data_IF_994683266449
#
_entry.id   IF_994683266449
#
_cell.length_a   1.000
_cell.length_b   1.000
_cell.length_c   1.000
_cell.angle_alpha   90.00
_cell.angle_beta   90.00
_cell.angle_gamma   90.00
#
_symmetry.space_group_name_H-M   'P 1'
#
loop_
_entity.id
_entity.type
_entity.pdbx_description
1 polymer ?
#
# COMPACT_ATOMS: atom_id res chain seq x y z
N UNK A 1 -54.68 3.61 -19.09
CA UNK A 1 -53.52 3.54 -18.36
C UNK A 1 -53.47 3.01 -17.29
N UNK A 2 -52.85 2.02 -16.98
CA UNK A 2 -52.88 1.22 -15.58
C UNK A 2 -51.97 1.84 -14.54
N UNK A 3 -52.81 2.41 -13.31
CA UNK A 3 -52.65 3.10 -12.27
C UNK A 3 -50.56 2.93 -11.67
N UNK A 4 -50.24 1.95 -11.72
CA UNK A 4 -48.95 1.51 -11.51
C UNK A 4 -47.85 1.88 -11.98
N UNK A 5 -48.04 2.36 -13.64
CA UNK A 5 -47.70 3.22 -14.88
C UNK A 5 -47.08 4.46 -14.22
N UNK A 6 -48.46 5.25 -13.38
CA UNK A 6 -48.63 6.85 -13.31
C UNK A 6 -48.12 6.91 -12.24
N UNK A 7 -47.90 6.07 -11.54
CA UNK A 7 -47.29 6.06 -9.98
C UNK A 7 -45.75 6.19 -10.12
N UNK A 8 -45.28 5.07 -11.12
CA UNK A 8 -44.00 4.84 -11.27
C UNK A 8 -43.47 6.33 -12.07
N UNK A 9 -44.21 7.21 -13.32
CA UNK A 9 -43.95 8.09 -13.85
C UNK A 9 -43.68 9.21 -12.91
N UNK A 10 -44.93 9.13 -12.00
CA UNK A 10 -44.46 10.58 -10.91
C UNK A 10 -42.89 10.51 -9.92
N UNK A 11 -43.39 9.52 -9.39
CA UNK A 11 -41.97 8.73 -9.32
C UNK A 11 -40.58 9.17 -9.42
N UNK A 12 -40.47 9.03 -10.87
CA UNK A 12 -39.14 9.16 -11.70
C UNK A 12 -39.52 10.97 -12.06
N UNK A 13 -40.48 11.66 -12.43
CA UNK A 13 -40.45 12.70 -12.07
C UNK A 13 -39.91 13.88 -11.15
N UNK A 14 -40.63 13.69 -10.09
CA UNK A 14 -40.11 13.53 -8.49
C UNK A 14 -38.71 13.72 -8.14
N UNK A 15 -38.01 12.55 -8.54
CA UNK A 15 -36.88 11.91 -8.71
C UNK A 15 -35.83 13.31 -9.89
N UNK A 16 -36.14 13.05 -10.53
CA UNK A 16 -35.75 14.09 -12.13
C UNK A 16 -35.81 15.49 -11.26
N UNK A 17 -37.08 15.96 -10.70
CA UNK A 17 -36.84 17.39 -10.02
C UNK A 17 -35.65 17.58 -9.33
N UNK A 18 -36.33 16.83 -8.19
CA UNK A 18 -35.09 17.09 -6.88
C UNK A 18 -33.56 16.58 -7.45
N UNK A 19 -33.26 15.56 -8.55
CA UNK A 19 -31.83 15.83 -9.14
C UNK A 19 -31.38 16.93 -9.83
N UNK A 20 -32.35 17.60 -10.49
CA UNK A 20 -32.15 19.17 -10.94
C UNK A 20 -31.84 19.91 -9.88
N UNK A 21 -32.99 20.31 -9.22
CA UNK A 21 -32.14 21.12 -7.67
C UNK A 21 -30.73 20.65 -7.40
N UNK A 22 -30.69 19.68 -7.23
CA UNK A 22 -29.36 19.25 -6.27
C UNK A 22 -27.94 19.56 -7.46
N UNK A 23 -28.43 19.45 -8.71
CA UNK A 23 -27.63 19.69 -9.85
C UNK A 23 -26.69 20.87 -9.80
N UNK A 24 -27.52 21.93 -9.32
CA UNK A 24 -27.42 23.58 -9.41
C UNK A 24 -27.12 24.13 -7.59
N UNK A 25 -26.24 23.19 -7.22
CA UNK A 25 -25.86 23.54 -5.69
C UNK A 25 -24.34 24.07 -6.06
N UNK A 26 -24.02 25.53 -5.50
CA UNK A 26 -22.70 25.84 -5.47
C UNK A 26 -21.89 25.02 -4.79
N UNK A 27 -22.25 24.32 -3.53
CA UNK A 27 -21.55 23.62 -3.08
C UNK A 27 -21.11 22.42 -3.12
N UNK A 28 -21.59 22.05 -4.42
CA UNK A 28 -20.71 20.59 -4.74
C UNK A 28 -19.50 20.99 -4.63
N UNK A 29 -19.04 21.50 -5.10
CA UNK A 29 -17.40 21.60 -5.13
C UNK A 29 -16.89 21.96 -3.57
N UNK A 30 -17.26 22.37 -2.70
CA UNK A 30 -16.82 22.29 -1.29
C UNK A 30 -16.79 21.25 -1.05
N UNK A 31 -17.86 20.15 -1.18
CA UNK A 31 -18.13 18.82 -0.79
C UNK A 31 -17.30 17.97 -1.48
N UNK A 32 -16.69 17.88 -3.14
CA UNK A 32 -15.79 17.62 -3.53
C UNK A 32 -14.01 17.51 -2.68
N UNK A 33 -13.67 18.87 -2.00
CA UNK A 33 -12.66 19.35 -1.25
C UNK A 33 -12.83 18.71 0.09
N UNK A 34 -13.74 18.85 0.95
CA UNK A 34 -14.00 18.00 1.63
C UNK A 34 -13.46 16.71 1.99
N UNK A 35 -14.06 16.07 0.76
CA UNK A 35 -14.18 14.35 0.84
C UNK A 35 -12.87 14.00 0.62
N UNK A 36 -12.12 14.86 -0.46
CA UNK A 36 -10.58 14.74 -0.50
C UNK A 36 -9.53 14.87 0.08
N UNK A 37 -9.72 15.88 1.36
CA UNK A 37 -9.26 16.10 2.49
C UNK A 37 -9.18 15.29 3.39
N UNK A 38 -10.94 14.59 3.50
CA UNK A 38 -11.17 13.01 4.90
C UNK A 38 -10.42 11.78 3.73
N UNK A 39 -10.56 12.03 2.35
CA UNK A 39 -9.74 10.91 1.65
C UNK A 39 -8.17 10.81 2.16
N UNK A 40 -8.02 11.82 2.16
CA UNK A 40 -5.98 11.81 2.44
C UNK A 40 -5.84 11.64 3.85
N UNK A 41 -6.78 11.77 4.83
CA UNK A 41 -6.00 11.25 5.95
C UNK A 41 -6.77 9.35 6.30
N UNK A 42 -7.37 9.43 5.50
CA UNK A 42 -7.65 8.03 5.45
C UNK A 42 -6.82 7.05 4.69
N UNK A 43 -6.54 7.75 3.45
CA UNK A 43 -4.68 6.79 2.83
C UNK A 43 -3.93 6.87 4.08
N UNK A 44 -4.10 8.06 4.18
CA UNK A 44 -2.24 7.72 5.57
C UNK A 44 -2.67 6.42 6.41
N UNK A 45 -3.57 6.84 7.15
CA UNK A 45 -4.16 5.21 7.84
C UNK A 45 -3.62 3.91 7.37
N UNK A 46 -4.15 3.69 6.54
CA UNK A 46 -4.16 2.73 5.49
C UNK A 46 -3.02 2.20 4.95
N UNK A 47 -2.28 3.32 4.70
CA UNK A 47 -0.42 3.53 4.63
C UNK A 47 -0.03 2.60 5.37
N UNK A 48 -0.06 3.35 6.61
CA UNK A 48 0.51 2.79 8.14
C UNK A 48 -0.12 1.04 8.22
N UNK A 49 -1.52 0.74 7.74
CA UNK A 49 -1.78 -0.39 8.16
C UNK A 49 -1.28 -1.32 7.39
N UNK A 50 -1.02 -1.33 6.34
CA UNK A 50 -0.40 -2.28 5.48
C UNK A 50 1.46 -1.81 5.48
N UNK A 51 1.43 -1.07 5.99
CA UNK A 51 2.99 -1.18 6.28
C UNK A 51 3.46 -2.44 7.40
N UNK A 52 2.05 -2.33 8.16
CA UNK A 52 2.56 -3.17 9.47
C UNK A 52 1.89 -4.37 8.54
N UNK A 53 1.26 -4.96 8.03
CA UNK A 53 0.64 -6.28 7.69
C UNK A 53 2.36 -6.89 6.36
N UNK A 54 2.46 -5.25 5.44
CA UNK A 54 3.90 -6.21 4.88
C UNK A 54 5.14 -6.82 5.86
N UNK A 55 5.34 -5.54 6.92
CA UNK A 55 6.11 -5.67 7.77
C UNK A 55 5.96 -7.46 8.39
N UNK A 56 4.69 -7.67 8.75
CA UNK A 56 4.56 -8.92 10.01
C UNK A 56 4.58 -10.32 8.66
N UNK A 57 3.98 -9.90 7.53
CA UNK A 57 4.18 -11.11 6.36
C UNK A 57 5.90 -11.55 5.72
N UNK A 58 6.70 -10.13 5.57
CA UNK A 58 8.00 -10.40 5.59
C UNK A 58 8.91 -10.93 6.62
N UNK A 59 8.45 -10.95 7.92
CA UNK A 59 9.27 -11.11 9.27
C UNK A 59 8.67 -12.74 8.99
N UNK A 60 8.03 -13.22 8.63
CA UNK A 60 8.32 -14.87 8.68
C UNK A 60 9.48 -15.45 7.26
N UNK A 61 9.85 -14.26 6.50
CA UNK A 61 10.65 -14.44 6.04
C UNK A 61 12.42 -13.87 6.25
N UNK A 62 12.16 -12.99 6.57
CA UNK A 62 13.70 -12.43 6.97
C UNK A 62 13.23 -11.64 8.59
N UNK A 63 13.25 -12.17 9.41
CA UNK A 63 12.54 -11.29 11.08
C UNK A 63 13.73 -9.93 11.26
N UNK A 64 15.28 -10.49 10.68
CA UNK A 64 16.11 -9.44 11.60
C UNK A 64 16.04 -8.24 10.67
N UNK A 65 15.55 -8.04 10.14
CA UNK A 65 15.18 -7.05 8.87
C UNK A 65 14.03 -5.78 9.63
N UNK A 66 13.21 -6.68 10.65
CA UNK A 66 12.29 -5.94 11.11
C UNK A 66 13.14 -5.14 12.08
N UNK A 67 13.90 -5.37 13.03
CA UNK A 67 14.67 -4.75 13.75
C UNK A 67 15.75 -3.76 13.70
N UNK A 68 16.48 -4.29 12.26
CA UNK A 68 17.23 -2.87 11.75
C UNK A 68 17.07 -1.82 10.92
N UNK A 69 15.53 -1.70 10.09
CA UNK A 69 14.41 -0.96 9.98
C UNK A 69 13.14 -0.31 10.07
N UNK A 70 13.44 0.37 11.09
CA UNK A 70 12.11 1.04 11.82
C UNK A 70 11.14 1.61 10.98
N UNK A 71 11.73 2.67 9.92
CA UNK A 71 10.44 2.83 8.58
C UNK A 71 10.07 1.83 7.91
N UNK A 72 8.58 2.36 7.65
CA UNK A 72 7.96 1.28 6.42
C UNK A 72 7.99 1.84 5.10
N UNK A 73 7.99 2.77 4.77
CA UNK A 73 8.54 3.36 3.56
C UNK A 73 10.25 2.55 3.21
N UNK A 74 10.78 2.45 3.85
CA UNK A 74 12.08 1.93 3.47
C UNK A 74 12.28 0.56 3.39
N UNK A 75 11.53 0.11 4.21
CA UNK A 75 11.16 -1.50 4.38
C UNK A 75 10.30 -1.96 3.26
N UNK A 76 9.50 -1.72 2.71
CA UNK A 76 8.86 -1.97 1.34
C UNK A 76 9.73 -1.92 0.28
N UNK A 77 10.71 -0.67 -0.01
CA UNK A 77 11.81 -1.13 -1.09
C UNK A 77 12.82 -1.64 -0.88
N UNK A 78 13.10 -2.43 0.54
CA UNK A 78 14.01 -3.10 0.51
C UNK A 78 13.23 -4.51 0.56
N UNK A 79 12.29 -4.61 1.09
CA UNK A 79 11.76 -5.95 0.64
C UNK A 79 11.76 -6.13 -1.17
N UNK A 80 11.11 -4.87 -1.66
CA UNK A 80 11.07 -5.53 -3.26
C UNK A 80 12.35 -5.51 -3.59
N UNK A 81 13.91 -4.94 -3.48
CA UNK A 81 14.91 -4.95 -3.74
C UNK A 81 15.72 -6.45 -3.60
N UNK A 82 15.27 -6.91 -2.13
CA UNK A 82 15.80 -8.14 -1.89
C UNK A 82 15.43 -9.78 -2.30
N UNK A 83 13.82 -9.33 -2.42
CA UNK A 83 12.98 -10.14 -3.11
C UNK A 83 13.12 -11.95 -3.12
N UNK A 84 14.89 -12.23 -3.54
CA UNK A 84 15.07 -13.61 -3.05
C UNK A 84 16.69 -13.30 -2.46
N UNK A 85 16.71 -14.21 -1.58
CA UNK A 85 18.01 -14.95 -0.85
C UNK A 85 19.39 -15.36 -2.05
N UNK A 86 18.99 -16.36 -3.49
CA UNK A 86 19.75 -15.99 -4.29
C UNK A 86 20.25 -15.01 -4.81
N UNK A 87 19.71 -13.77 -5.07
CA UNK A 87 20.61 -12.66 -5.24
C UNK A 87 21.92 -12.27 -4.53
N UNK A 88 21.56 -12.60 -2.72
CA UNK A 88 22.64 -11.87 -2.41
C UNK A 88 23.79 -12.24 -2.19
N UNK A 89 23.85 -13.76 -2.83
CA UNK A 89 24.80 -14.39 -3.15
C UNK A 89 25.69 -14.33 -4.76
N UNK A 90 25.40 -13.45 -4.84
CA UNK A 90 25.93 -13.62 -6.51
C UNK A 90 26.28 -11.71 -7.50
N UNK A 91 25.73 -10.80 -6.47
CA UNK A 91 26.26 -9.63 -7.13
C UNK A 91 26.15 -8.50 -6.27
N UNK A 92 27.58 -7.83 -6.44
CA UNK A 92 27.90 -6.64 -6.09
C UNK A 92 27.02 -5.02 -6.13
N UNK A 93 25.76 -5.73 -6.82
CA UNK A 93 24.83 -4.40 -7.40
C UNK A 93 23.68 -4.38 -6.28
N UNK A 94 23.59 -5.40 -5.06
CA UNK A 94 22.08 -5.43 -4.45
C UNK A 94 23.15 -4.74 -2.82
N UNK A 95 24.19 -4.51 -2.90
CA UNK A 95 25.09 -3.51 -2.19
C UNK A 95 24.81 -2.14 -2.36
N UNK A 96 24.45 -1.75 -3.54
CA UNK A 96 24.67 -0.60 -4.03
C UNK A 96 22.72 -0.17 -4.00
N UNK A 97 22.11 -1.19 -4.60
CA UNK A 97 20.72 -0.67 -3.98
C UNK A 97 20.26 -0.74 -2.86
N UNK A 98 20.86 -1.37 -1.83
CA UNK A 98 20.38 -1.54 -0.59
C UNK A 98 21.05 -0.23 -0.06
N UNK A 99 22.14 -0.13 -0.09
CA UNK A 99 22.67 1.82 0.05
C UNK A 99 22.17 2.86 -0.40
N UNK A 100 21.44 2.59 -1.55
CA UNK A 100 21.06 3.78 -2.02
C UNK A 100 19.18 3.96 -1.27
N UNK A 101 18.58 3.02 -1.05
CA UNK A 101 17.63 2.87 -0.03
C UNK A 101 17.66 3.40 1.03
N UNK A 102 18.88 3.13 1.92
CA UNK A 102 19.21 3.38 2.66
C UNK A 102 19.47 4.23 3.45
N UNK A 103 20.38 4.63 2.83
CA UNK A 103 21.53 6.26 2.39
C UNK A 103 22.60 6.26 3.73
N UNK A 104 22.61 4.83 4.59
CA UNK A 104 23.88 4.41 5.31
C UNK A 104 24.35 3.16 4.88
N UNK A 105 25.69 3.07 5.02
CA UNK A 105 26.56 2.29 4.51
C UNK A 105 26.41 1.04 5.73
N UNK A 106 26.93 1.63 6.96
CA UNK A 106 26.90 0.52 7.92
C UNK A 106 25.30 -0.26 8.35
N UNK A 107 24.57 0.55 8.22
CA UNK A 107 22.96 -0.36 8.07
C UNK A 107 22.57 -1.40 6.55
N UNK A 108 23.51 -0.89 5.95
CA UNK A 108 23.65 -1.62 4.72
C UNK A 108 24.57 -3.07 4.96
N UNK A 109 25.71 -2.85 5.69
CA UNK A 109 26.28 -4.11 6.13
C UNK A 109 25.72 -4.86 6.90
N UNK A 110 25.49 -4.31 7.96
CA UNK A 110 24.21 -5.07 9.17
C UNK A 110 23.63 -5.68 8.57
N UNK A 111 22.53 -5.43 7.65
CA UNK A 111 21.35 -6.02 6.85
C UNK A 111 22.03 -7.38 5.82
N UNK A 112 23.76 -6.84 5.26
CA UNK A 112 24.05 -8.12 4.57
C UNK A 112 24.70 -9.18 5.15
N UNK A 113 25.20 -9.03 6.36
CA UNK A 113 25.19 -9.66 7.57
C UNK A 113 24.07 -10.36 8.22
N UNK A 114 22.99 -10.14 8.69
CA UNK A 114 21.44 -10.63 8.76
C UNK A 114 20.93 -11.12 7.89
N UNK A 115 21.28 -11.32 6.69
CA UNK A 115 21.06 -11.64 5.67
C UNK A 115 21.77 -13.58 5.11
N UNK A 116 22.89 -13.24 5.23
CA UNK A 116 23.72 -14.35 5.46
C UNK A 116 23.73 -15.67 6.79
N UNK A 117 23.03 -14.75 7.66
CA UNK A 117 22.76 -15.41 9.35
C UNK A 117 21.49 -15.71 9.69
N UNK A 118 20.68 -15.53 8.54
CA UNK A 118 19.21 -15.51 8.78
C UNK A 118 18.71 -16.84 8.88
N UNK A 119 17.61 -17.14 9.78
CA UNK A 119 16.83 -18.34 9.85
C UNK A 119 15.54 -18.22 9.59
N UNK A 120 15.27 -17.74 8.36
CA UNK A 120 14.14 -17.80 7.87
C UNK A 120 13.43 -18.90 7.15
N UNK A 121 12.40 -18.80 7.09
CA UNK A 121 12.06 -20.08 5.91
C UNK A 121 11.64 -19.41 4.77
N UNK A 122 12.62 -20.04 3.71
CA UNK A 122 12.47 -19.73 1.88
C UNK A 122 11.04 -20.40 1.68
N UNK A 123 10.72 -18.50 0.96
CA UNK A 123 9.20 -18.83 0.85
C UNK A 123 9.47 -19.13 -1.06
N UNK A 124 8.11 -19.60 -1.29
CA UNK A 124 7.96 -20.02 -2.54
C UNK A 124 8.12 -19.30 -3.83
N UNK A 125 8.50 -19.46 -4.67
CA UNK A 125 8.53 -18.23 -6.27
C UNK A 125 6.90 -17.49 -6.36
N UNK A 126 5.82 -18.23 -6.02
CA UNK A 126 4.44 -18.55 -6.06
C UNK A 126 4.23 -17.11 -5.12
N UNK A 127 4.62 -17.14 -3.46
CA UNK A 127 4.81 -16.07 -2.55
C UNK A 127 4.83 -14.94 -2.76
N UNK A 128 6.37 -14.70 -3.40
CA UNK A 128 7.28 -13.75 -4.04
C UNK A 128 6.26 -13.10 -5.15
N UNK A 129 5.58 -13.46 -6.46
CA UNK A 129 4.69 -12.99 -7.20
C UNK A 129 3.41 -12.72 -6.64
N UNK A 130 3.17 -12.29 -5.21
CA UNK A 130 2.09 -11.51 -4.67
C UNK A 130 2.45 -10.68 -3.74
N UNK A 131 3.95 -10.48 -3.78
CA UNK A 131 4.41 -9.67 -2.83
C UNK A 131 4.71 -8.33 -3.82
N UNK A 132 5.39 -8.42 -4.78
CA UNK A 132 5.51 -7.80 -6.03
C UNK A 132 4.16 -6.64 -6.36
#
# INVERSE_FOLDING_TARGET
MDSRTIIQLQAGAFWLLEWLVVKFDVHRVDNMVIQSIALLDQLDKDINLFGMRIREWYSYHFPELFKLVPDQYKYARLAVAILDRNKIGENENIHAEITEIVEDEDKATEILEAARTSMGMDISEMDLANIE
#
